data_IF_781733771724
#
_entry.id   IF_781733771724
#
_cell.length_a   1.000
_cell.length_b   1.000
_cell.length_c   1.000
_cell.angle_alpha   90.00
_cell.angle_beta   90.00
_cell.angle_gamma   90.00
#
_symmetry.space_group_name_H-M   'P 1'
#
loop_
_entity.id
_entity.type
_entity.pdbx_description
1 polymer ?
#
# COMPACT_ATOMS: atom_id res chain seq x y z
N UNK A 1 -26.50 43.70 11.79
CA UNK A 1 -25.30 43.45 10.82
C UNK A 1 -23.93 43.88 11.94
N UNK A 2 -23.79 44.60 12.95
CA UNK A 2 -22.74 44.22 14.04
C UNK A 2 -22.95 43.36 15.18
N UNK A 3 -24.48 42.92 15.50
CA UNK A 3 -24.44 42.43 16.96
C UNK A 3 -24.13 41.17 16.43
N UNK A 4 -24.22 40.52 15.12
CA UNK A 4 -24.33 39.42 14.71
C UNK A 4 -22.41 38.94 14.59
N UNK A 5 -21.95 39.75 14.16
CA UNK A 5 -20.57 39.73 14.09
C UNK A 5 -19.76 38.92 15.24
N UNK A 6 -20.38 40.06 16.32
CA UNK A 6 -19.69 39.88 17.95
C UNK A 6 -20.13 38.92 18.63
N UNK A 7 -21.59 38.22 17.90
CA UNK A 7 -22.23 36.92 18.50
C UNK A 7 -21.11 35.47 18.03
N UNK A 8 -20.91 35.59 16.89
CA UNK A 8 -20.01 34.46 15.95
C UNK A 8 -18.55 34.76 16.88
N UNK A 9 -17.68 35.60 16.90
CA UNK A 9 -16.72 35.56 17.93
C UNK A 9 -16.31 35.25 18.86
N UNK A 10 -18.15 35.54 19.97
CA UNK A 10 -17.84 35.10 21.09
C UNK A 10 -18.26 33.98 21.38
N UNK A 11 -18.91 32.89 20.03
CA UNK A 11 -18.69 31.35 20.24
C UNK A 11 -18.03 30.74 19.59
N UNK A 12 -16.68 31.34 18.88
CA UNK A 12 -16.04 30.55 18.47
C UNK A 12 -14.76 30.68 19.96
N UNK A 13 -15.29 31.38 20.40
CA UNK A 13 -13.90 31.79 21.35
C UNK A 13 -14.25 30.88 23.10
N UNK A 14 -15.82 30.84 22.59
CA UNK A 14 -16.31 29.90 23.95
C UNK A 14 -16.60 28.17 23.37
N UNK A 15 -15.60 27.77 22.09
CA UNK A 15 -15.42 26.35 21.90
C UNK A 15 -16.45 25.74 21.13
N UNK A 16 -17.69 26.61 20.95
CA UNK A 16 -18.87 26.11 20.24
C UNK A 16 -18.94 25.67 18.29
N UNK A 17 -17.72 26.33 18.23
CA UNK A 17 -17.53 25.82 16.60
C UNK A 17 -16.05 25.58 16.82
N UNK A 18 -16.04 24.38 16.50
CA UNK A 18 -14.56 23.96 15.65
C UNK A 18 -14.81 23.30 14.40
N UNK A 19 -14.42 24.09 13.30
CA UNK A 19 -14.45 23.56 11.90
C UNK A 19 -15.85 23.82 11.45
N UNK A 20 -16.01 23.04 9.98
CA UNK A 20 -16.81 23.16 9.62
C UNK A 20 -18.18 22.73 9.91
N UNK A 21 -18.74 22.54 10.81
CA UNK A 21 -19.42 22.05 11.90
C UNK A 21 -20.53 23.08 13.09
N UNK A 22 -21.75 23.21 12.26
CA UNK A 22 -22.79 24.02 13.51
C UNK A 22 -23.20 22.65 14.36
N UNK A 23 -22.90 22.24 15.39
CA UNK A 23 -23.77 21.71 16.56
C UNK A 23 -25.13 22.03 16.37
N UNK A 24 -26.19 21.30 15.68
CA UNK A 24 -27.55 21.70 15.92
C UNK A 24 -28.33 21.64 17.06
N UNK A 25 -28.50 22.97 17.43
CA UNK A 25 -29.55 22.88 18.51
C UNK A 25 -31.27 22.78 17.96
N UNK A 26 -32.04 22.08 18.68
CA UNK A 26 -33.17 21.45 18.18
C UNK A 26 -34.28 22.43 18.97
N UNK A 27 -34.33 23.87 18.25
CA UNK A 27 -35.17 24.44 18.42
C UNK A 27 -35.17 25.82 18.18
N UNK A 28 -35.13 26.05 16.56
CA UNK A 28 -35.21 27.52 16.10
C UNK A 28 -35.59 27.52 14.78
N UNK A 29 -36.45 28.03 13.99
CA UNK A 29 -37.29 27.74 12.68
C UNK A 29 -36.05 28.69 11.29
N UNK A 30 -36.01 27.58 10.56
CA UNK A 30 -35.75 28.07 9.30
C UNK A 30 -35.79 29.72 8.67
N UNK A 31 -33.87 29.64 8.74
CA UNK A 31 -34.03 31.03 8.11
C UNK A 31 -32.65 30.42 6.89
N UNK A 32 -33.49 31.16 5.23
CA UNK A 32 -32.41 30.71 3.76
C UNK A 32 -31.07 32.02 4.41
N UNK A 33 -30.00 31.19 4.55
CA UNK A 33 -29.06 32.23 4.28
C UNK A 33 -28.26 31.34 4.11
N UNK A 34 -27.74 31.57 2.82
CA UNK A 34 -26.10 30.51 1.57
C UNK A 34 -25.30 31.10 2.26
N UNK A 35 -25.02 29.60 3.14
CA UNK A 35 -23.35 29.89 4.18
C UNK A 35 -22.55 29.79 3.27
N UNK A 36 -22.05 29.52 1.82
CA UNK A 36 -21.33 30.27 1.27
C UNK A 36 -20.90 31.25 0.73
N UNK A 37 -21.67 32.37 0.77
CA UNK A 37 -21.47 33.74 0.84
C UNK A 37 -20.79 34.29 2.09
N UNK A 38 -21.61 33.99 3.22
CA UNK A 38 -20.99 34.82 4.31
C UNK A 38 -19.05 34.05 4.86
N UNK A 39 -19.17 32.79 4.94
CA UNK A 39 -17.89 32.51 4.49
C UNK A 39 -17.00 33.02 3.70
N UNK A 40 -17.18 33.42 2.41
CA UNK A 40 -16.50 33.76 1.04
C UNK A 40 -16.22 34.96 1.47
N UNK A 41 -16.87 35.82 2.32
CA UNK A 41 -16.86 37.32 2.93
C UNK A 41 -15.14 37.10 3.97
N UNK A 42 -15.96 36.39 5.04
CA UNK A 42 -15.02 36.32 6.65
C UNK A 42 -13.55 36.01 5.65
N UNK A 43 -13.37 34.83 4.83
CA UNK A 43 -11.96 34.85 4.02
C UNK A 43 -11.27 35.65 3.40
N UNK A 44 -11.89 36.77 2.95
CA UNK A 44 -11.04 38.04 2.11
C UNK A 44 -11.48 38.91 2.84
N UNK A 45 -11.13 39.40 4.09
CA UNK A 45 -11.36 40.05 5.09
C UNK A 45 -10.18 39.86 6.50
N UNK A 46 -10.32 38.54 6.65
CA UNK A 46 -8.78 38.31 7.56
C UNK A 46 -7.85 38.06 7.13
N UNK A 47 -7.47 37.52 5.81
CA UNK A 47 -6.08 37.47 5.27
C UNK A 47 -5.62 36.45 5.79
N UNK A 48 -6.37 35.28 6.13
CA UNK A 48 -6.10 33.84 6.56
C UNK A 48 -6.37 32.97 4.89
N UNK A 49 -4.83 32.33 5.31
CA UNK A 49 -4.70 31.33 4.09
C UNK A 49 -5.77 30.14 4.13
N UNK A 50 -5.95 29.87 2.91
CA UNK A 50 -7.07 28.50 2.86
C UNK A 50 -6.63 27.62 3.42
N UNK A 51 -7.38 26.85 4.29
CA UNK A 51 -7.23 25.49 4.56
C UNK A 51 -6.35 24.44 3.55
N UNK A 52 -5.56 24.26 3.63
CA UNK A 52 -4.70 23.03 2.55
C UNK A 52 -5.46 21.63 3.08
N UNK A 53 -5.67 21.43 1.71
CA UNK A 53 -6.76 20.10 1.48
C UNK A 53 -5.72 19.15 1.23
N UNK A 54 -4.93 18.84 2.06
CA UNK A 54 -4.15 17.95 2.52
C UNK A 54 -4.95 16.38 2.17
N UNK A 55 -6.00 16.34 1.86
CA UNK A 55 -6.98 14.48 1.76
C UNK A 55 -6.72 14.42 -0.11
N UNK A 56 -6.58 15.42 -1.02
CA UNK A 56 -6.13 15.37 -2.32
C UNK A 56 -4.25 14.85 -2.75
N UNK A 57 -4.14 15.45 -1.70
CA UNK A 57 -2.59 14.74 -1.81
C UNK A 57 -1.78 13.38 -1.24
N UNK A 58 -2.73 13.27 -0.19
CA UNK A 58 -2.56 12.37 0.66
C UNK A 58 -2.99 10.93 -0.51
N UNK A 59 -4.20 11.05 -0.96
CA UNK A 59 -4.79 9.90 -1.60
C UNK A 59 -4.03 10.05 -3.37
N UNK A 60 -3.06 10.87 -3.51
CA UNK A 60 -1.94 10.70 -4.70
C UNK A 60 -0.96 10.26 -4.59
N UNK A 61 -0.24 10.37 -3.24
CA UNK A 61 1.07 9.36 -2.89
C UNK A 61 0.81 8.31 -2.10
N UNK A 62 -0.81 7.70 -1.88
CA UNK A 62 -1.54 6.58 -1.78
C UNK A 62 -1.37 5.42 -2.72
N UNK A 63 -1.52 6.53 -4.20
CA UNK A 63 -2.04 5.76 -5.49
C UNK A 63 -0.10 5.51 -6.04
N UNK A 64 0.72 6.24 -5.68
CA UNK A 64 1.66 6.20 -6.19
C UNK A 64 2.42 4.88 -5.93
N UNK A 65 2.52 4.96 -4.45
CA UNK A 65 2.83 3.57 -3.93
C UNK A 65 2.68 2.57 -4.43
N UNK A 66 0.93 2.50 -4.49
CA UNK A 66 0.42 1.17 -4.85
C UNK A 66 1.06 0.83 -6.36
N UNK A 67 1.65 1.51 -7.19
CA UNK A 67 1.55 1.76 -8.65
C UNK A 67 3.03 1.18 -8.39
N UNK A 68 3.89 1.65 -7.63
CA UNK A 68 5.36 1.62 -7.55
C UNK A 68 5.31 -0.11 -7.14
N UNK A 69 4.35 -0.49 -5.90
CA UNK A 69 4.43 -2.20 -5.57
C UNK A 69 3.85 -2.86 -6.94
N UNK A 70 2.98 -2.31 -7.55
CA UNK A 70 2.36 -3.01 -8.63
C UNK A 70 3.78 -3.35 -9.88
N UNK A 71 4.39 -2.42 -9.87
CA UNK A 71 5.77 -2.57 -11.09
C UNK A 71 7.02 -3.42 -10.89
N UNK A 72 6.94 -3.51 -9.43
CA UNK A 72 8.03 -4.47 -8.81
C UNK A 72 8.00 -5.51 -8.63
N UNK A 73 6.40 -5.70 -8.53
CA UNK A 73 5.45 -7.19 -8.68
C UNK A 73 5.87 -8.12 -10.29
N UNK A 74 5.61 -6.42 -11.26
CA UNK A 74 5.77 -7.14 -12.81
C UNK A 74 7.30 -7.35 -13.06
N UNK A 75 7.92 -6.93 -12.89
CA UNK A 75 9.84 -7.30 -12.72
C UNK A 75 9.72 -8.95 -12.24
N UNK A 76 9.35 -8.88 -10.81
CA UNK A 76 8.77 -10.55 -9.94
C UNK A 76 8.39 -11.27 -11.19
N UNK A 77 7.35 -11.09 -11.97
CA UNK A 77 6.76 -12.12 -12.84
C UNK A 77 7.33 -12.16 -13.93
N UNK A 78 8.25 -11.29 -14.45
CA UNK A 78 9.03 -11.35 -15.86
C UNK A 78 10.36 -12.29 -15.41
N UNK A 79 10.62 -11.91 -14.06
CA UNK A 79 11.95 -12.44 -13.51
C UNK A 79 12.04 -14.41 -14.10
N UNK A 80 10.65 -14.54 -13.52
CA UNK A 80 10.08 -15.83 -13.56
C UNK A 80 9.66 -17.08 -14.73
N UNK A 81 9.57 -15.76 -16.03
CA UNK A 81 9.43 -16.10 -17.36
C UNK A 81 9.11 -15.26 -18.04
N UNK A 82 9.22 -15.72 -19.40
CA UNK A 82 8.55 -14.40 -20.46
C UNK A 82 7.12 -14.40 -21.23
N UNK A 83 6.45 -12.92 -20.43
CA UNK A 83 4.89 -13.18 -20.49
C UNK A 83 4.24 -12.13 -21.76
N UNK A 84 2.98 -12.64 -22.32
CA UNK A 84 2.46 -11.40 -22.92
C UNK A 84 2.04 -10.46 -21.86
N UNK A 85 1.11 -8.98 -22.33
CA UNK A 85 0.88 -7.98 -21.35
C UNK A 85 -0.30 -8.26 -20.78
N UNK A 86 -0.82 -9.42 -21.37
CA UNK A 86 -2.88 -9.57 -20.75
C UNK A 86 -1.88 -11.03 -19.35
N UNK A 87 -1.14 -12.05 -19.91
CA UNK A 87 -0.54 -12.38 -19.08
C UNK A 87 -0.31 -11.83 -17.94
N UNK A 88 0.83 -10.87 -17.23
CA UNK A 88 0.97 -10.50 -16.39
C UNK A 88 -0.07 -9.62 -15.62
N UNK A 89 -1.26 -9.35 -16.27
CA UNK A 89 -2.09 -8.52 -15.70
C UNK A 89 -3.07 -10.12 -14.84
N UNK A 90 -2.99 -10.84 -15.54
CA UNK A 90 -4.01 -12.14 -15.16
C UNK A 90 -2.99 -12.54 -13.86
N UNK A 91 -1.41 -12.63 -13.48
CA UNK A 91 -0.84 -13.29 -13.02
C UNK A 91 -1.01 -12.45 -11.92
N UNK A 92 -1.03 -10.74 -12.00
CA UNK A 92 -0.44 -10.10 -11.20
C UNK A 92 -1.92 -10.23 -10.01
N UNK A 93 -2.60 -10.15 -10.34
CA UNK A 93 -4.07 -10.45 -10.29
C UNK A 93 -4.20 -11.60 -9.67
N UNK A 94 -4.17 -12.57 -9.78
CA UNK A 94 -4.07 -13.95 -9.48
C UNK A 94 -3.59 -14.10 -8.04
N UNK A 95 -2.23 -13.71 -8.04
CA UNK A 95 -1.32 -13.67 -6.61
C UNK A 95 -1.15 -12.55 -5.82
N UNK A 96 -1.89 -11.20 -5.81
CA UNK A 96 -1.78 -10.33 -4.87
C UNK A 96 -2.99 -9.90 -4.37
N UNK A 97 -4.22 -10.37 -5.28
CA UNK A 97 -5.63 -10.10 -5.82
C UNK A 97 -6.11 -8.50 -6.02
N UNK A 98 -5.09 -8.05 -6.28
CA UNK A 98 -5.48 -6.66 -6.71
C UNK A 98 -5.07 -6.29 -8.20
N UNK A 99 -5.96 -5.15 -8.85
CA UNK A 99 -6.35 -4.95 -10.42
C UNK A 99 -4.95 -4.32 -10.55
N UNK A 100 -4.22 -4.62 -11.75
CA UNK A 100 -3.21 -3.50 -12.86
C UNK A 100 -3.82 -3.22 -13.65
N UNK A 101 -4.14 -2.18 -13.65
CA UNK A 101 -4.61 -1.15 -15.13
C UNK A 101 -3.35 -1.49 -16.08
N UNK A 102 -4.33 -1.49 -17.42
CA UNK A 102 -3.29 -0.81 -18.54
C UNK A 102 -2.25 0.26 -18.73
N UNK A 103 -3.11 1.48 -18.30
CA UNK A 103 -2.51 2.79 -17.91
C UNK A 103 -1.49 2.26 -17.26
N UNK A 104 -0.96 1.43 -15.71
CA UNK A 104 0.19 1.55 -15.30
C UNK A 104 1.05 0.23 -15.95
N UNK A 105 0.57 -0.46 -16.67
CA UNK A 105 1.40 -1.39 -17.11
C UNK A 105 2.36 -1.44 -18.43
N UNK A 106 1.96 -0.52 -19.06
CA UNK A 106 2.25 -0.43 -20.48
C UNK A 106 3.30 0.65 -20.70
N UNK A 107 3.22 1.18 -19.83
CA UNK A 107 4.03 3.30 -19.88
C UNK A 107 5.55 2.46 -18.92
N UNK A 108 5.16 1.49 -17.84
CA UNK A 108 6.07 1.15 -17.39
C UNK A 108 6.75 -0.08 -18.07
N UNK A 109 6.33 -0.86 -19.05
CA UNK A 109 6.89 -1.69 -19.52
C UNK A 109 7.61 -0.93 -20.92
N UNK A 110 7.30 -0.02 -21.70
CA UNK A 110 8.20 0.79 -22.61
C UNK A 110 9.46 1.71 -21.93
N UNK A 111 8.73 1.92 -20.47
CA UNK A 111 10.36 3.03 -19.64
C UNK A 111 11.45 1.39 -19.55
N UNK A 112 11.04 -0.09 -19.25
CA UNK A 112 11.92 -1.05 -19.07
C UNK A 112 12.69 -1.13 -20.63
N UNK A 113 12.03 -1.37 -21.44
CA UNK A 113 12.27 -1.66 -22.92
C UNK A 113 13.44 -0.21 -23.30
N UNK A 114 13.30 0.96 -22.98
CA UNK A 114 13.98 2.31 -23.39
C UNK A 114 15.22 2.02 -22.54
N UNK A 115 14.90 1.60 -21.24
CA UNK A 115 16.01 1.06 -21.00
C UNK A 115 16.92 0.28 -21.11
N UNK A 116 16.65 -0.71 -21.83
CA UNK A 116 17.44 -2.22 -22.17
C UNK A 116 17.16 -2.66 -21.19
N UNK A 117 16.02 -3.46 -20.17
CA UNK A 117 15.65 -3.71 -19.17
C UNK A 117 14.99 -5.33 -19.84
N UNK A 118 13.99 -5.02 -20.88
CA UNK A 118 13.66 -5.92 -21.48
C UNK A 118 13.79 -6.02 -23.01
N UNK A 119 13.02 -7.13 -23.20
CA UNK A 119 12.54 -6.98 -24.39
C UNK A 119 11.45 -7.31 -25.59
N UNK A 120 11.32 -7.41 -26.27
CA UNK A 120 9.76 -7.48 -26.84
C UNK A 120 9.95 -8.57 -28.03
N UNK A 121 9.16 -9.87 -28.13
CA UNK A 121 9.63 -10.45 -28.95
C UNK A 121 7.67 -10.61 -29.91
N UNK A 122 7.51 -10.97 -31.34
CA UNK A 122 6.21 -10.82 -31.89
C UNK A 122 6.16 -12.15 -32.45
N UNK A 123 5.08 -12.70 -31.07
CA UNK A 123 4.87 -14.67 -31.42
C UNK A 123 3.26 -14.64 -31.66
N UNK A 124 2.90 -13.66 -32.82
CA UNK A 124 1.70 -13.61 -33.56
C UNK A 124 1.66 -14.56 -34.84
N UNK A 125 0.58 -15.15 -34.30
CA UNK A 125 -0.06 -16.49 -35.61
C UNK A 125 -1.28 -16.25 -36.01
N UNK A 126 -1.58 -14.87 -36.58
CA UNK A 126 -2.71 -14.29 -36.87
C UNK A 126 -2.90 -12.96 -37.05
N UNK A 127 -3.48 -12.20 -37.32
CA UNK A 127 -3.84 -10.69 -37.58
C UNK A 127 -3.49 -9.86 -36.13
N UNK A 128 -3.46 -10.58 -35.24
CA UNK A 128 -3.53 -9.51 -33.79
C UNK A 128 -2.30 -9.74 -33.42
N UNK A 129 -0.91 -8.56 -33.20
CA UNK A 129 0.17 -8.62 -32.54
C UNK A 129 0.16 -9.41 -30.86
N UNK A 130 1.05 -10.90 -30.54
CA UNK A 130 1.01 -10.77 -29.13
C UNK A 130 2.62 -10.68 -28.95
N UNK A 131 2.60 -9.65 -27.86
CA UNK A 131 3.69 -9.48 -27.70
C UNK A 131 4.02 -9.90 -26.59
N UNK A 132 5.37 -10.65 -26.38
CA UNK A 132 6.02 -11.60 -25.45
C UNK A 132 7.31 -10.60 -24.71
N UNK A 133 6.84 -10.47 -23.75
CA UNK A 133 8.00 -9.64 -22.83
C UNK A 133 9.27 -10.50 -22.75
N UNK A 134 10.28 -10.51 -22.20
CA UNK A 134 11.10 -11.10 -21.57
C UNK A 134 12.21 -9.85 -20.79
N UNK A 135 12.71 -10.47 -19.60
CA UNK A 135 14.54 -9.63 -19.38
C UNK A 135 15.42 -10.03 -21.04
N UNK A 136 15.93 -8.90 -20.40
CA UNK A 136 16.89 -9.13 -21.23
C UNK A 136 18.27 -9.85 -20.34
N UNK A 137 20.02 -9.85 -20.38
CA UNK A 137 21.26 -10.15 -19.72
C UNK A 137 21.11 -8.65 -18.55
N UNK A 138 20.67 -7.71 -19.19
CA UNK A 138 20.81 -6.05 -18.13
C UNK A 138 19.86 -6.26 -17.25
N UNK A 139 18.54 -6.55 -17.75
CA UNK A 139 17.36 -6.45 -16.76
C UNK A 139 17.49 -7.94 -15.77
N UNK A 140 17.81 -9.11 -15.95
CA UNK A 140 17.80 -9.77 -15.40
C UNK A 140 19.34 -9.36 -14.00
N UNK A 141 20.18 -8.86 -14.24
CA UNK A 141 21.39 -8.51 -13.51
C UNK A 141 20.59 -7.31 -12.15
N UNK A 142 20.16 -6.54 -13.04
CA UNK A 142 19.47 -5.28 -12.28
C UNK A 142 17.97 -5.90 -11.45
N UNK A 143 17.03 -6.77 -11.78
CA UNK A 143 16.41 -7.34 -11.06
C UNK A 143 16.77 -8.30 -9.62
N UNK A 144 18.26 -8.80 -10.29
CA UNK A 144 18.56 -9.76 -9.15
C UNK A 144 18.97 -9.02 -7.75
N UNK A 145 19.77 -7.45 -8.50
CA UNK A 145 20.07 -6.59 -7.10
C UNK A 145 18.67 -6.29 -6.55
N UNK A 146 18.01 -5.57 -7.14
CA UNK A 146 16.78 -5.26 -6.70
C UNK A 146 15.81 -6.12 -5.60
N UNK A 147 16.09 -8.02 -6.46
CA UNK A 147 15.60 -8.26 -5.01
C UNK A 147 16.37 -8.56 -4.02
N UNK A 148 17.43 -8.52 -3.57
CA UNK A 148 18.22 -8.93 -2.73
C UNK A 148 18.26 -7.95 -1.98
N UNK A 149 17.95 -6.35 -2.33
CA UNK A 149 17.82 -5.20 -1.31
C UNK A 149 16.69 -5.25 -0.96
N UNK A 150 14.99 -5.97 -1.41
CA UNK A 150 14.20 -5.94 -1.15
C UNK A 150 14.01 -7.03 -0.55
N UNK A 151 14.80 -8.31 -0.46
CA UNK A 151 14.44 -9.41 0.47
C UNK A 151 15.22 -9.59 1.96
N UNK A 152 16.47 -8.18 2.22
CA UNK A 152 16.96 -7.77 3.09
C UNK A 152 16.03 -6.53 3.99
N UNK A 153 15.79 -5.92 3.29
CA UNK A 153 14.21 -4.75 4.16
C UNK A 153 13.01 -5.68 4.47
N UNK A 154 12.68 -7.28 4.04
CA UNK A 154 11.29 -7.87 3.82
C UNK A 154 12.42 -8.52 5.08
N UNK A 155 13.43 -9.16 5.19
CA UNK A 155 13.97 -10.05 6.32
C UNK A 155 13.99 -9.35 7.46
N UNK A 156 14.45 -8.20 7.61
CA UNK A 156 14.56 -7.20 8.69
C UNK A 156 13.17 -7.01 9.49
N UNK A 157 11.86 -6.91 8.79
CA UNK A 157 10.26 -6.84 9.16
C UNK A 157 9.87 -7.86 9.75
N UNK A 158 10.23 -9.16 9.15
CA UNK A 158 9.81 -10.28 9.46
C UNK A 158 10.54 -11.19 10.98
N UNK A 159 12.15 -10.79 10.96
CA UNK A 159 12.61 -11.43 11.96
C UNK A 159 12.53 -11.36 13.26
N UNK A 160 11.96 -10.12 13.76
CA UNK A 160 11.30 -9.97 15.07
C UNK A 160 9.78 -10.96 15.36
N UNK A 161 9.37 -11.43 14.33
CA UNK A 161 7.93 -12.23 14.42
C UNK A 161 8.49 -13.77 14.15
N UNK A 162 9.52 -14.16 14.19
CA UNK A 162 10.36 -15.32 14.45
C UNK A 162 10.14 -16.28 15.27
N UNK A 163 9.57 -17.27 15.50
CA UNK A 163 9.86 -18.76 16.87
C UNK A 163 10.90 -19.59 16.72
N UNK A 164 11.80 -19.48 18.27
CA UNK A 164 12.95 -20.49 17.49
C UNK A 164 12.20 -21.46 18.26
N UNK A 165 12.54 -23.02 17.55
CA UNK A 165 11.66 -24.24 18.13
C UNK A 165 12.96 -24.59 18.99
N UNK A 166 11.89 -24.60 20.75
CA UNK A 166 13.00 -25.30 21.89
C UNK A 166 14.16 -26.19 22.41
N UNK A 167 13.65 -27.42 20.76
CA UNK A 167 14.51 -28.44 20.55
C UNK A 167 15.58 -28.04 19.84
N UNK A 168 15.76 -27.26 18.09
CA UNK A 168 16.72 -27.57 17.31
C UNK A 168 17.10 -26.29 17.23
N UNK A 169 16.47 -24.94 17.84
CA UNK A 169 17.04 -23.72 17.41
C UNK A 169 16.64 -23.62 15.96
N UNK A 170 15.80 -23.99 15.56
CA UNK A 170 15.70 -23.44 13.87
C UNK A 170 14.33 -22.41 14.40
N UNK A 171 14.66 -21.57 13.23
CA UNK A 171 13.51 -20.16 13.31
C UNK A 171 12.56 -20.46 12.46
N UNK A 172 11.18 -20.36 13.21
CA UNK A 172 10.61 -20.83 11.83
C UNK A 172 9.72 -19.24 11.61
N UNK A 173 9.12 -19.10 10.66
CA UNK A 173 8.17 -18.06 9.72
C UNK A 173 6.49 -18.94 9.90
N UNK A 174 5.40 -18.26 10.39
CA UNK A 174 4.47 -18.57 9.89
C UNK A 174 3.88 -19.20 11.34
N UNK A 175 4.85 -19.24 12.60
CA UNK A 175 4.15 -20.10 13.35
C UNK A 175 5.10 -21.77 13.50
N UNK A 176 4.99 -22.40 14.46
CA UNK A 176 5.82 -23.35 14.69
C UNK A 176 4.57 -24.33 15.17
N UNK A 177 5.31 -25.62 16.14
CA UNK A 177 3.83 -26.58 16.24
C UNK A 177 4.15 -26.10 18.10
N UNK A 178 2.98 -25.94 18.73
CA UNK A 178 3.45 -25.10 19.86
C UNK A 178 2.61 -26.30 21.12
N UNK A 179 3.29 -26.86 22.21
CA UNK A 179 3.30 -27.48 23.25
C UNK A 179 3.41 -27.15 24.81
N UNK A 180 2.23 -27.73 25.61
CA UNK A 180 2.68 -27.22 26.57
C UNK A 180 3.90 -28.32 27.58
N UNK A 181 5.14 -27.24 28.43
CA UNK A 181 6.13 -28.55 28.65
C UNK A 181 6.00 -27.92 30.07
N UNK A 182 6.40 -28.43 31.14
CA UNK A 182 6.37 -27.84 32.28
C UNK A 182 5.82 -26.54 32.72
N UNK A 183 4.30 -26.87 32.21
CA UNK A 183 3.65 -25.31 32.39
C UNK A 183 3.74 -24.07 31.63
N UNK A 184 4.59 -24.12 30.71
CA UNK A 184 5.00 -23.19 29.53
C UNK A 184 5.05 -23.68 28.21
N UNK A 185 3.90 -22.72 27.50
CA UNK A 185 3.99 -23.20 26.35
C UNK A 185 5.25 -22.93 25.66
N UNK A 186 5.11 -23.62 24.86
CA UNK A 186 7.05 -23.80 23.60
C UNK A 186 6.71 -23.91 22.31
N UNK A 187 7.15 -22.91 21.49
CA UNK A 187 7.45 -23.44 20.20
C UNK A 187 8.46 -24.88 19.54
N UNK A 188 8.17 -25.23 18.63
CA UNK A 188 8.91 -26.03 17.83
C UNK A 188 8.92 -25.84 16.24
N UNK A 189 9.27 -26.48 15.75
CA UNK A 189 9.53 -26.56 14.32
C UNK A 189 9.03 -27.53 13.69
N UNK A 190 8.32 -28.38 14.20
CA UNK A 190 7.27 -29.90 13.79
C UNK A 190 7.34 -31.00 15.27
N UNK A 191 6.08 -31.49 15.50
CA UNK A 191 5.86 -32.59 16.37
C UNK A 191 6.57 -33.26 16.61
N UNK A 192 7.79 -33.63 15.65
CA UNK A 192 8.35 -34.40 16.41
C UNK A 192 10.05 -33.64 17.14
N UNK A 193 10.00 -32.89 17.01
CA UNK A 193 10.63 -31.96 17.69
C UNK A 193 10.29 -31.77 18.95
N UNK A 194 9.11 -31.53 19.54
CA UNK A 194 8.36 -31.20 20.25
C UNK A 194 8.32 -32.90 20.91
N UNK A 195 7.80 -33.72 20.57
CA UNK A 195 8.37 -35.24 21.14
C UNK A 195 9.17 -36.01 21.28
N UNK A 196 10.93 -34.84 20.45
CA UNK A 196 11.69 -35.50 21.34
C UNK A 196 12.68 -34.21 22.41
N UNK A 197 11.96 -33.69 22.92
CA UNK A 197 12.51 -32.29 23.65
C UNK A 197 11.60 -32.70 24.73
N UNK A 198 10.43 -33.52 24.85
CA UNK A 198 10.16 -33.94 25.74
C UNK A 198 10.63 -35.23 26.32
N UNK A 199 11.02 -36.55 25.67
CA UNK A 199 11.61 -37.24 25.90
C UNK A 199 12.87 -37.27 26.88
N UNK A 200 13.45 -36.32 26.38
CA UNK A 200 14.55 -35.24 27.24
C UNK A 200 14.64 -34.35 28.72
N UNK A 201 13.44 -34.21 28.61
CA UNK A 201 12.86 -33.37 29.88
C UNK A 201 12.06 -34.38 31.26
#
# INVERSE_FOLDING_TARGET
>A
MKRWVDRYFRLCREGYISGNTFVRDENESRSQYDSGLVLGIAWSVCGMSKPQDDSAQTQKEMSDIISDFSQFYVLLLLSEGALHGYGLIKHFRKRTGMTLSAGTLYPFLQKLEQRRLISQSDMSVGKRPKLVYSLTKKGRKFTEGLFRRFAAMTASAIEPSLETCACCGVRVYGGGHHEEVGGKIMAFCCRHCAAAFKRQT
#
